data_IF_610208610863
#
_entry.id   IF_610208610863
#
_cell.length_a   1.000
_cell.length_b   1.000
_cell.length_c   1.000
_cell.angle_alpha   90.00
_cell.angle_beta   90.00
_cell.angle_gamma   90.00
#
_symmetry.space_group_name_H-M   'P 1'
#
loop_
_entity.id
_entity.type
_entity.pdbx_description
1 polymer ?
#
# COMPACT_ATOMS: atom_id res chain seq x y z
N UNK A 1 1.73 9.14 14.50
CA UNK A 1 2.37 9.90 13.32
C UNK A 1 2.50 11.10 13.38
N UNK A 2 4.06 11.27 12.95
CA UNK A 2 4.19 13.13 13.16
C UNK A 2 3.41 13.99 11.68
N UNK A 3 3.47 14.89 11.36
CA UNK A 3 3.41 16.10 10.60
C UNK A 3 4.08 16.22 9.94
N UNK A 4 5.37 15.91 9.79
CA UNK A 4 6.33 15.59 8.73
C UNK A 4 6.37 14.72 7.99
N UNK A 5 6.38 13.24 7.92
CA UNK A 5 5.91 12.34 7.71
C UNK A 5 5.48 11.76 7.34
N UNK A 6 3.48 12.80 7.79
CA UNK A 6 2.27 12.61 6.94
C UNK A 6 2.58 13.80 5.72
N UNK A 7 3.21 14.76 5.78
CA UNK A 7 3.30 15.53 4.33
C UNK A 7 4.56 15.14 3.55
N UNK A 8 5.21 14.00 4.20
CA UNK A 8 6.28 13.16 2.95
C UNK A 8 5.52 12.22 2.42
N UNK A 9 4.75 11.13 3.02
CA UNK A 9 3.94 10.38 2.77
C UNK A 9 2.64 11.24 1.12
N UNK A 10 2.14 12.21 2.17
CA UNK A 10 1.15 13.06 0.50
C UNK A 10 2.32 13.29 -0.26
N UNK A 11 2.87 14.19 -0.34
CA UNK A 11 4.05 14.35 -1.50
C UNK A 11 4.61 13.60 -2.56
N UNK A 12 4.78 12.01 -2.20
CA UNK A 12 5.30 11.12 -2.75
C UNK A 12 4.48 9.88 -3.00
N UNK A 13 2.84 10.01 -3.34
CA UNK A 13 2.25 9.36 -3.68
C UNK A 13 1.52 8.47 -3.12
N UNK A 14 1.98 8.37 -1.70
CA UNK A 14 1.18 7.60 -0.90
C UNK A 14 -0.41 7.88 -0.54
N UNK A 15 -1.28 7.50 -1.01
CA UNK A 15 -2.54 7.61 -0.94
C UNK A 15 -3.42 7.27 0.36
N UNK A 16 -4.90 7.59 0.69
CA UNK A 16 -5.42 6.39 1.95
C UNK A 16 -5.65 5.36 0.91
N UNK A 17 -6.12 4.00 1.86
CA UNK A 17 -6.87 2.71 0.86
C UNK A 17 -8.21 3.29 0.71
N UNK A 18 -8.68 2.81 -0.37
CA UNK A 18 -10.07 2.52 -0.48
C UNK A 18 -10.62 1.45 -1.47
N UNK A 19 -11.31 0.91 -0.72
CA UNK A 19 -12.39 -0.64 -1.40
C UNK A 19 -12.41 -0.33 -2.85
N UNK A 20 -11.99 0.27 -3.69
CA UNK A 20 -11.54 0.08 -5.28
C UNK A 20 -10.13 -0.58 -5.04
N UNK A 21 -8.85 0.06 -4.69
CA UNK A 21 -7.51 -0.14 -4.88
C UNK A 21 -7.25 -1.79 -4.11
N UNK A 22 -8.32 -1.65 -3.17
CA UNK A 22 -8.21 -3.13 -2.25
C UNK A 22 -8.61 -4.24 -3.35
N UNK A 23 -9.98 -4.03 -4.13
CA UNK A 23 -10.44 -5.00 -4.72
C UNK A 23 -9.37 -5.11 -6.22
N UNK A 24 -8.43 -4.13 -6.68
CA UNK A 24 -7.77 -3.88 -7.49
C UNK A 24 -6.60 -4.96 -7.28
N UNK A 25 -6.08 -4.41 -6.21
CA UNK A 25 -4.87 -5.45 -5.72
C UNK A 25 -5.14 -7.06 -5.86
N UNK A 26 -6.17 -7.11 -5.62
CA UNK A 26 -7.17 -8.61 -5.31
C UNK A 26 -7.49 -9.00 -6.63
N UNK A 27 -7.57 -8.29 -7.79
CA UNK A 27 -8.40 -8.90 -8.83
C UNK A 27 -8.27 -9.99 -9.44
N UNK A 28 -6.68 -10.49 -9.73
CA UNK A 28 -6.98 -11.85 -9.84
C UNK A 28 -6.98 -13.35 -8.77
N UNK A 29 -7.16 -12.96 -7.44
CA UNK A 29 -8.01 -13.31 -6.47
C UNK A 29 -9.56 -13.49 -6.87
N UNK A 30 -10.12 -12.68 -7.35
CA UNK A 30 -11.40 -12.17 -7.55
C UNK A 30 -11.90 -12.92 -8.44
N UNK A 31 -11.16 -13.33 -9.52
CA UNK A 31 -11.40 -14.53 -10.95
C UNK A 31 -10.82 -15.42 -10.66
N UNK A 32 -10.12 -16.02 -9.95
CA UNK A 32 -9.48 -17.38 -9.78
C UNK A 32 -10.32 -18.05 -8.72
N UNK A 33 -10.23 -17.46 -7.53
CA UNK A 33 -11.26 -17.86 -6.05
C UNK A 33 -11.73 -16.97 -4.79
N UNK A 34 -12.97 -16.46 -5.61
CA UNK A 34 -13.80 -15.69 -4.98
C UNK A 34 -14.05 -15.69 -3.46
N UNK A 35 -14.23 -16.34 -3.03
CA UNK A 35 -14.20 -16.66 -1.74
C UNK A 35 -12.99 -16.57 -0.96
N UNK A 36 -11.54 -16.75 -1.08
CA UNK A 36 -10.69 -16.47 -0.79
C UNK A 36 -10.17 -14.73 -0.89
N UNK A 37 -10.96 -14.33 -2.01
CA UNK A 37 -10.50 -13.20 -2.61
C UNK A 37 -11.25 -12.12 -1.12
N UNK A 38 -12.61 -12.61 -0.86
CA UNK A 38 -13.49 -11.63 -0.25
C UNK A 38 -12.91 -11.86 1.61
N UNK A 39 -11.87 -12.65 2.07
CA UNK A 39 -11.21 -12.87 2.88
C UNK A 39 -10.03 -12.23 3.14
N UNK A 40 -9.72 -11.88 2.06
CA UNK A 40 -8.29 -11.25 1.93
C UNK A 40 -8.73 -9.76 1.98
N UNK A 41 -9.49 -9.25 1.27
CA UNK A 41 -10.33 -8.07 0.72
C UNK A 41 -10.55 -8.03 2.96
N UNK A 42 -11.51 -8.28 3.73
CA UNK A 42 -11.48 -7.96 4.93
C UNK A 42 -10.43 -7.58 5.80
N UNK A 43 -9.57 -8.66 5.86
CA UNK A 43 -8.22 -8.47 5.97
C UNK A 43 -7.08 -7.81 5.68
N UNK A 44 -7.41 -6.92 4.30
CA UNK A 44 -6.27 -6.27 4.02
C UNK A 44 -6.85 -4.60 4.50
N UNK A 45 -8.62 -4.26 4.44
CA UNK A 45 -9.20 -3.57 5.18
C UNK A 45 -8.97 -2.78 6.56
N UNK A 46 -8.79 -4.41 7.41
CA UNK A 46 -7.88 -4.06 9.04
C UNK A 46 -6.52 -3.46 8.90
N UNK A 47 -5.74 -4.16 8.41
CA UNK A 47 -4.71 -4.17 8.25
C UNK A 47 -3.81 -2.62 7.67
N UNK A 48 -3.76 -2.57 6.18
CA UNK A 48 -3.16 -1.38 5.46
C UNK A 48 -4.58 -0.69 5.81
N UNK A 49 -4.00 0.98 5.55
CA UNK A 49 -4.42 2.47 5.67
C UNK A 49 -4.26 3.30 4.65
N UNK A 50 -2.79 2.96 4.03
CA UNK A 50 -2.11 3.55 2.64
C UNK A 50 -1.95 2.73 1.60
N UNK A 51 -1.38 3.17 0.72
CA UNK A 51 -1.21 2.45 -0.63
C UNK A 51 -0.36 3.72 -1.50
N UNK A 52 0.45 2.66 -2.14
CA UNK A 52 1.48 4.03 -3.06
C UNK A 52 1.48 2.78 -4.53
N UNK A 53 1.24 3.59 -5.58
CA UNK A 53 1.44 2.73 -7.15
C UNK A 53 3.04 2.88 -7.56
N UNK A 54 3.47 2.07 -8.12
CA UNK A 54 4.61 1.74 -8.58
C UNK A 54 4.66 0.87 -10.33
N UNK A 55 4.23 1.91 -11.02
CA UNK A 55 3.79 1.42 -12.39
C UNK A 55 2.36 1.03 -12.42
N UNK A 56 2.61 -0.08 -12.55
CA UNK A 56 1.14 -0.84 -12.73
C UNK A 56 1.19 -1.66 -11.27
N UNK A 57 2.12 -1.26 -10.05
CA UNK A 57 2.01 -2.06 -9.42
C UNK A 57 1.15 -1.78 -7.90
N UNK A 58 0.20 -2.31 -7.17
CA UNK A 58 -0.27 -1.67 -6.23
C UNK A 58 0.41 -2.19 -4.83
N UNK A 59 1.13 -1.34 -4.39
CA UNK A 59 1.62 -1.52 -2.67
C UNK A 59 0.84 -1.14 -1.99
N UNK A 60 0.26 -1.74 -1.12
CA UNK A 60 -0.29 -1.74 0.74
C UNK A 60 0.67 -1.52 1.85
N UNK A 61 0.29 -0.34 2.95
CA UNK A 61 1.07 -0.32 3.74
C UNK A 61 0.05 0.35 4.94
N UNK A 62 0.32 -0.54 6.02
CA UNK A 62 -0.10 -0.46 7.43
C UNK A 62 0.69 0.47 8.11
N UNK A 63 -0.31 1.28 8.99
CA UNK A 63 0.22 2.22 10.02
C UNK A 63 1.26 1.80 10.59
N UNK A 64 1.68 0.51 11.16
CA UNK A 64 2.58 0.45 11.61
C UNK A 64 3.86 0.38 11.09
N UNK A 65 4.01 0.02 10.07
CA UNK A 65 4.88 -0.35 9.20
C UNK A 65 5.53 1.30 9.13
N UNK A 66 4.92 2.24 8.67
CA UNK A 66 4.70 3.59 8.39
C UNK A 66 5.42 4.71 9.63
N UNK A 67 4.88 3.71 10.89
CA UNK A 67 5.09 4.47 11.71
C UNK A 67 6.47 4.57 12.46
N UNK A 68 7.00 2.94 12.36
CA UNK A 68 8.05 2.49 12.60
C UNK A 68 8.92 2.63 11.22
N UNK A 69 9.14 2.91 10.42
CA UNK A 69 10.31 3.60 9.18
C UNK A 69 10.06 5.09 9.83
N UNK A 70 11.84 5.71 9.63
CA UNK A 70 12.00 7.04 9.41
C UNK A 70 11.72 7.17 8.21
N UNK A 71 11.50 8.40 7.71
CA UNK A 71 11.35 9.09 6.15
C UNK A 71 12.05 8.54 5.59
N UNK A 72 13.73 8.95 5.78
CA UNK A 72 14.75 8.01 5.05
C UNK A 72 14.73 6.40 4.44
N UNK A 73 14.49 6.03 5.42
CA UNK A 73 14.22 4.71 5.12
C UNK A 73 12.79 4.49 4.28
N UNK A 74 11.38 5.13 4.49
CA UNK A 74 10.65 5.00 3.37
C UNK A 74 11.10 5.43 1.95
N UNK A 75 12.28 6.49 2.09
CA UNK A 75 12.41 6.65 0.76
C UNK A 75 13.43 5.37 0.04
N UNK A 76 14.48 4.92 0.78
CA UNK A 76 15.09 3.91 0.52
C UNK A 76 14.36 2.97 -0.16
N UNK A 77 13.46 2.25 0.74
CA UNK A 77 12.71 1.44 0.44
C UNK A 77 11.79 1.51 -1.08
N UNK A 78 10.75 3.03 -1.07
CA UNK A 78 10.26 3.63 -2.50
C UNK A 78 11.22 3.26 -3.38
N UNK A 79 12.64 3.56 -3.65
CA UNK A 79 13.71 3.66 -5.06
C UNK A 79 13.82 1.94 -4.94
N UNK A 80 14.38 1.42 -4.02
CA UNK A 80 14.24 -0.21 -4.28
C UNK A 80 13.13 -0.80 -4.85
N UNK A 81 11.61 -0.37 -4.74
CA UNK A 81 10.56 -0.83 -5.19
C UNK A 81 10.48 -0.57 -6.73
N UNK A 82 10.74 0.80 -6.51
CA UNK A 82 10.91 1.26 -7.88
C UNK A 82 11.55 0.38 -9.09
N UNK A 83 12.87 0.33 -8.80
CA UNK A 83 14.00 -0.34 -9.34
C UNK A 83 13.30 -2.17 -9.50
N UNK A 84 11.68 -2.90 -8.43
CA UNK A 84 12.26 -3.96 -8.50
C UNK A 84 10.96 -4.15 -9.52
N UNK A 85 10.13 -2.47 -10.24
CA UNK A 85 8.57 -2.84 -10.97
C UNK A 85 8.81 -1.75 -12.11
N UNK A 86 10.36 -1.39 -12.19
CA UNK A 86 11.23 -0.91 -13.72
C UNK A 86 11.36 -2.29 -14.98
#
# INVERSE_FOLDING_TARGET
MDKDKLLYLEQNGYKPITDEIIRESFKSLYENAPHIAKEKEAEAKRKYKYYKRYGNEIMLYSMEYLERNSIDELKRNAIKTERRFL
#
